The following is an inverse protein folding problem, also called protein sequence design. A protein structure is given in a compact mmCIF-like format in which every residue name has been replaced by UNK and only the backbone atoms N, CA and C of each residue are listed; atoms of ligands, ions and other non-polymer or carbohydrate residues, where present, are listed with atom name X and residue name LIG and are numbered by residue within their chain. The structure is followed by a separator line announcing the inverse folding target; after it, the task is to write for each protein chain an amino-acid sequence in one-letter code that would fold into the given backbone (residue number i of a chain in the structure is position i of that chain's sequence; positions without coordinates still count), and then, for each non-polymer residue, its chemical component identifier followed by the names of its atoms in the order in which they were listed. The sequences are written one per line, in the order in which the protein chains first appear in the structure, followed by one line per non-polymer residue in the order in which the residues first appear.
data_IF_790919264393
#
_entry.id   IF_790919264393
#
_cell.length_a   1.000
_cell.length_b   1.000
_cell.length_c   1.000
_cell.angle_alpha   90.00
_cell.angle_beta   90.00
_cell.angle_gamma   90.00
#
_symmetry.space_group_name_H-M   'P 1'
#
loop_
_entity.id
_entity.type
_entity.pdbx_description
1 polymer ?
#
# COMPACT_ATOMS: atom_id res chain seq x y z
N UNK A 1 -5.72 40.99 15.48
CA UNK A 1 -5.95 39.37 15.48
C UNK A 1 -7.71 39.23 14.63
N UNK A 2 -7.36 38.50 13.31
CA UNK A 2 -8.08 38.76 12.20
C UNK A 2 -9.34 37.43 12.73
N UNK A 3 -10.49 37.51 13.54
CA UNK A 3 -11.24 36.11 13.61
C UNK A 3 -11.72 36.27 12.37
N UNK A 4 -11.63 34.73 11.66
CA UNK A 4 -11.92 33.88 10.71
C UNK A 4 -12.39 32.85 10.68
N UNK A 5 -13.19 32.03 9.38
CA UNK A 5 -13.54 30.50 9.49
C UNK A 5 -12.15 30.26 9.43
N UNK A 6 -11.93 29.01 9.44
CA UNK A 6 -10.83 27.88 9.46
C UNK A 6 -11.55 26.35 9.21
N UNK A 7 -11.04 25.86 7.77
CA UNK A 7 -11.21 24.66 8.00
C UNK A 7 -10.10 23.69 7.66
N UNK A 8 -10.07 22.90 8.09
CA UNK A 8 -8.46 22.14 8.21
C UNK A 8 -8.87 20.32 6.96
N UNK A 9 -8.39 20.57 6.84
CA UNK A 9 -8.47 19.31 5.53
C UNK A 9 -7.14 18.00 5.61
N UNK A 10 -7.16 16.69 6.26
CA UNK A 10 -6.45 15.63 5.83
C UNK A 10 -6.64 14.74 4.81
N UNK A 11 -5.42 14.00 4.71
CA UNK A 11 -5.14 13.23 3.68
C UNK A 11 -6.35 12.09 3.89
N UNK A 12 -6.74 11.38 3.05
CA UNK A 12 -7.37 10.14 3.04
C UNK A 12 -6.75 9.40 1.99
N UNK A 13 -6.17 8.45 2.29
CA UNK A 13 -4.99 7.75 1.40
C UNK A 13 -5.76 6.51 0.72
N UNK A 14 -6.04 5.74 -0.63
CA UNK A 14 -6.12 4.99 -0.85
C UNK A 14 -5.38 3.73 -1.95
N UNK A 15 -5.16 3.20 -0.56
CA UNK A 15 -4.31 1.68 -1.24
C UNK A 15 -4.96 0.45 -1.77
N UNK A 16 -4.17 0.34 -3.00
CA UNK A 16 -4.36 -1.21 -3.48
C UNK A 16 -3.50 -1.78 -3.70
N UNK A 17 -3.30 -3.56 -3.84
CA UNK A 17 -2.80 -4.26 -3.41
C UNK A 17 -1.84 -4.42 -5.00
N UNK A 18 -0.39 -5.07 -4.73
CA UNK A 18 0.00 -5.55 -6.02
C UNK A 18 0.80 -7.01 -6.00
N UNK A 19 1.50 -7.82 -6.88
CA UNK A 19 2.33 -8.77 -6.42
C UNK A 19 3.52 -7.70 -7.19
N UNK A 20 4.16 -7.54 -5.81
CA UNK A 20 5.75 -6.92 -6.51
C UNK A 20 7.27 -7.91 -6.55
N UNK A 21 8.12 -7.36 -6.24
CA UNK A 21 9.68 -9.06 -6.37
C UNK A 21 9.07 -9.60 -5.72
N UNK A 22 9.75 -11.02 -5.96
CA UNK A 22 9.21 -12.15 -5.52
C UNK A 22 8.23 -12.48 -5.15
N UNK A 23 7.07 -12.35 -5.84
CA UNK A 23 5.65 -12.68 -5.27
C UNK A 23 5.10 -11.73 -4.42
N UNK A 24 5.53 -10.73 -3.70
CA UNK A 24 5.19 -10.63 -2.22
C UNK A 24 4.02 -9.45 -2.69
N UNK A 25 2.89 -9.66 -1.64
CA UNK A 25 2.23 -8.46 -1.40
C UNK A 25 2.60 -7.49 -1.08
N UNK A 26 2.29 -6.29 -1.90
CA UNK A 26 2.90 -5.08 -1.96
C UNK A 26 1.84 -3.99 -1.79
N UNK A 27 1.69 -3.07 -0.78
CA UNK A 27 0.62 -2.05 -1.18
C UNK A 27 0.91 -1.18 -1.64
N UNK A 28 0.30 -0.35 -2.67
CA UNK A 28 0.48 0.96 -3.64
C UNK A 28 -0.11 2.07 -3.32
N UNK A 29 0.01 2.90 -2.48
CA UNK A 29 -0.52 4.43 -2.62
C UNK A 29 -1.08 5.01 -4.31
N UNK A 30 -2.55 4.85 -4.09
CA UNK A 30 -2.85 5.26 -5.64
C UNK A 30 -3.43 6.69 -5.51
N UNK A 31 -4.48 6.94 -4.52
CA UNK A 31 -4.46 8.43 -4.53
C UNK A 31 -4.97 9.22 -2.83
N UNK A 32 -5.02 10.04 -3.03
CA UNK A 32 -4.35 11.50 -2.19
C UNK A 32 -5.23 12.17 -2.27
N UNK A 33 -6.77 11.97 -1.68
CA UNK A 33 -8.02 12.95 -1.49
C UNK A 33 -8.13 13.69 0.14
N UNK A 34 -7.80 15.09 -0.23
CA UNK A 34 -8.04 15.86 1.16
C UNK A 34 -9.41 15.86 1.58
N UNK A 35 -9.88 15.50 3.03
CA UNK A 35 -11.14 15.56 3.15
C UNK A 35 -11.17 16.80 4.64
N UNK A 36 -12.41 17.52 5.38
CA UNK A 36 -12.83 18.15 6.25
C UNK A 36 -12.73 17.24 7.04
N UNK A 37 -12.08 17.54 8.23
CA UNK A 37 -12.08 16.81 9.87
C UNK A 37 -12.23 17.74 10.54
N UNK A 38 -12.06 19.09 10.57
CA UNK A 38 -12.18 20.08 11.68
C UNK A 38 -12.92 21.50 11.21
N UNK A 39 -13.98 22.34 11.28
CA UNK A 39 -14.16 23.62 11.22
C UNK A 39 -14.55 24.53 11.87
N UNK A 40 -14.04 25.56 11.96
CA UNK A 40 -14.67 26.55 12.98
C UNK A 40 -13.85 28.05 12.90
N UNK A 41 -14.74 28.59 13.93
CA UNK A 41 -14.04 30.16 14.00
C UNK A 41 -12.56 30.11 14.42
N UNK A 42 -11.42 30.53 14.06
CA UNK A 42 -10.25 30.86 14.83
C UNK A 42 -10.13 32.08 15.34
N UNK A 43 -9.77 32.82 16.35
CA UNK A 43 -8.89 34.07 16.73
C UNK A 43 -7.65 33.86 16.51
N UNK A 44 -7.14 33.67 15.49
CA UNK A 44 -5.33 33.82 15.10
C UNK A 44 -6.02 34.35 13.53
N UNK A 45 -4.55 35.00 13.80
CA UNK A 45 -3.74 35.68 12.33
C UNK A 45 -3.77 34.58 10.98
N UNK A 46 -3.68 34.33 10.20
CA UNK A 46 -3.73 33.15 9.07
C UNK A 46 -2.68 32.47 9.64
N UNK A 47 -2.85 30.94 9.08
CA UNK A 47 -2.09 30.40 9.41
C UNK A 47 -0.75 30.31 8.34
N UNK A 48 0.68 30.11 8.68
CA UNK A 48 1.75 30.20 7.23
C UNK A 48 1.57 28.54 7.25
N UNK A 49 2.16 27.98 6.20
CA UNK A 49 2.40 27.17 5.61
C UNK A 49 3.96 26.33 6.28
N UNK A 50 3.67 25.65 6.88
CA UNK A 50 4.73 25.11 8.29
C UNK A 50 4.41 25.06 9.18
N UNK A 51 3.55 25.95 9.47
CA UNK A 51 2.65 26.52 10.97
C UNK A 51 2.17 24.88 11.76
N UNK A 52 2.14 24.68 12.94
CA UNK A 52 1.80 23.77 13.84
C UNK A 52 0.54 24.59 14.47
N UNK A 53 -0.50 23.49 14.22
CA UNK A 53 -1.62 23.80 14.90
C UNK A 53 -2.16 22.96 15.66
N UNK A 54 -2.56 23.07 17.26
CA UNK A 54 -3.29 22.31 17.84
C UNK A 54 -4.63 22.50 18.02
N UNK A 55 -5.29 21.14 17.60
CA UNK A 55 -6.77 20.89 17.54
C UNK A 55 -7.59 20.16 18.10
N UNK A 56 -8.04 20.81 19.15
CA UNK A 56 -8.42 20.42 20.49
C UNK A 56 -9.34 19.07 20.38
N UNK A 57 -10.25 18.90 18.86
CA UNK A 57 -11.10 18.12 19.08
C UNK A 57 -10.14 16.50 18.84
N UNK A 58 -9.13 16.25 18.39
CA UNK A 58 -8.18 15.35 18.30
C UNK A 58 -7.25 15.57 19.20
N UNK A 59 -6.80 16.15 19.95
CA UNK A 59 -5.57 15.76 20.97
C UNK A 59 -4.43 15.95 20.75
N UNK A 60 -4.17 16.71 19.18
CA UNK A 60 -3.08 16.77 18.68
C UNK A 60 -2.79 17.88 17.72
N UNK A 61 -1.55 17.68 17.33
CA UNK A 61 -0.88 18.84 16.67
C UNK A 61 -0.48 18.54 15.32
N UNK A 62 -1.54 19.34 14.00
CA UNK A 62 -0.94 19.45 12.89
C UNK A 62 -0.41 20.36 11.96
N UNK A 63 0.25 19.79 11.10
CA UNK A 63 0.98 20.75 10.17
C UNK A 63 0.23 21.27 8.85
N UNK A 64 0.47 23.02 9.04
CA UNK A 64 -0.37 23.04 7.40
C UNK A 64 0.73 22.79 6.32
N UNK A 65 0.50 22.16 5.71
CA UNK A 65 1.14 21.39 4.01
C UNK A 65 0.61 22.66 3.16
N UNK A 66 -0.74 23.31 2.80
CA UNK A 66 -0.88 23.89 1.40
C UNK A 66 -2.03 24.78 2.77
N UNK A 67 -2.65 26.16 2.20
CA UNK A 67 -3.52 26.85 1.96
C UNK A 67 -4.40 27.80 1.46
N UNK A 68 -5.49 27.55 1.41
CA UNK A 68 -6.35 28.53 0.38
C UNK A 68 -7.20 29.18 0.96
N UNK A 69 -7.68 30.71 0.25
CA UNK A 69 -8.54 31.13 0.78
C UNK A 69 -9.61 31.47 -0.46
N UNK A 70 -10.61 31.33 0.01
CA UNK A 70 -12.40 31.41 -1.19
C UNK A 70 -12.57 33.30 -1.02
N UNK A 71 -13.29 32.94 -2.33
CA UNK A 71 -13.79 34.13 -2.62
C UNK A 71 -14.70 35.18 -1.07
N UNK A 72 -15.24 34.06 -0.74
CA UNK A 72 -16.09 34.59 1.53
C UNK A 72 -15.24 34.90 2.30
N UNK A 73 -13.82 34.87 2.18
CA UNK A 73 -12.83 35.29 3.37
C UNK A 73 -12.96 33.97 4.36
N UNK A 74 -13.21 32.86 3.47
CA UNK A 74 -12.74 31.56 4.29
C UNK A 74 -11.47 31.04 4.19
N UNK A 75 -10.51 30.62 4.91
CA UNK A 75 -9.49 29.60 4.78
C UNK A 75 -9.45 28.28 4.67
N UNK A 76 -9.14 27.41 4.29
CA UNK A 76 -8.89 26.50 3.93
C UNK A 76 -7.35 25.78 4.51
N UNK A 77 -7.13 24.96 5.10
CA UNK A 77 -5.80 24.78 5.42
C UNK A 77 -5.85 23.26 5.13
N UNK A 78 -4.86 22.69 4.44
CA UNK A 78 -4.40 21.42 4.24
C UNK A 78 -3.18 20.83 5.03
N UNK A 79 -3.20 19.45 5.24
CA UNK A 79 -2.61 19.33 6.91
C UNK A 79 -2.02 18.08 6.18
N UNK A 80 -0.90 17.64 7.09
CA UNK A 80 -0.13 15.95 7.04
C UNK A 80 -0.83 15.06 7.92
N UNK A 81 -1.77 15.57 8.73
CA UNK A 81 -2.94 14.68 9.31
C UNK A 81 -3.52 13.46 8.04
N UNK A 82 -3.29 12.08 8.23
CA UNK A 82 -4.12 11.00 7.75
C UNK A 82 -5.54 10.71 8.30
N UNK A 83 -6.59 11.28 8.02
CA UNK A 83 -7.73 10.97 8.33
C UNK A 83 -7.84 9.15 8.87
N UNK A 84 -7.61 8.98 7.34
CA UNK A 84 -8.80 7.61 6.91
C UNK A 84 -7.29 7.17 5.67
N UNK A 85 -7.21 5.75 5.82
CA UNK A 85 -6.65 4.91 4.98
C UNK A 85 -7.95 4.15 4.63
N UNK A 86 -7.69 3.37 3.27
CA UNK A 86 -8.97 3.02 2.94
C UNK A 86 -8.18 1.79 1.51
N UNK A 87 -8.80 0.42 1.99
CA UNK A 87 -7.96 0.01 1.71
C UNK A 87 -8.87 -0.70 0.21
N UNK A 88 -8.65 -0.93 -1.00
CA UNK A 88 -9.26 -1.80 -2.07
C UNK A 88 -9.19 -3.46 -2.04
N UNK A 89 -10.17 -3.93 -1.58
CA UNK A 89 -10.38 -5.02 -1.08
C UNK A 89 -10.67 -6.04 -2.30
N UNK A 90 -11.07 -5.63 -3.47
CA UNK A 90 -10.94 -6.03 -4.93
C UNK A 90 -9.59 -6.44 -5.66
N UNK A 91 -8.79 -5.04 -5.45
CA UNK A 91 -7.33 -5.48 -5.10
C UNK A 91 -6.33 -6.25 -5.16
N UNK A 92 -7.02 -6.18 -3.54
CA UNK A 92 -6.79 -7.85 -2.87
C UNK A 92 -6.49 -9.26 -3.19
N UNK A 93 -7.85 -9.06 -3.20
CA UNK A 93 -8.47 -10.88 -3.48
C UNK A 93 -7.37 -11.26 -4.93
N UNK A 94 -7.89 -10.24 -6.08
CA UNK A 94 -7.26 -10.44 -6.99
C UNK A 94 -5.66 -10.56 -7.18
N UNK A 95 -4.89 -10.11 -5.81
CA UNK A 95 -3.36 -10.66 -5.75
C UNK A 95 -3.24 -11.81 -5.68
N UNK A 96 -3.96 -11.99 -4.15
CA UNK A 96 -3.97 -13.45 -3.37
C UNK A 96 -4.39 -14.55 -4.55
N UNK A 97 -5.31 -14.62 -5.34
CA UNK A 97 -5.65 -15.57 -6.54
C UNK A 97 -4.17 -15.40 -7.38
N UNK A 98 -3.60 -14.61 -7.92
CA UNK A 98 -2.09 -14.95 -8.56
C UNK A 98 -1.41 -15.27 -7.51
N UNK A 99 -0.96 -15.15 -7.00
CA UNK A 99 -0.02 -15.71 -5.85
C UNK A 99 -0.48 -17.22 -5.51
N UNK A 100 -1.72 -17.59 -4.85
CA UNK A 100 -2.24 -19.13 -5.12
C UNK A 100 -1.39 -19.63 -6.47
N UNK A 101 -1.94 -19.21 -7.47
CA UNK A 101 -1.71 -19.86 -8.86
C UNK A 101 -0.32 -19.84 -9.33
N UNK A 102 0.19 -19.12 -9.20
CA UNK A 102 1.76 -18.99 -9.00
C UNK A 102 2.53 -20.64 -8.15
N UNK A 103 1.74 -20.22 -6.64
CA UNK A 103 2.36 -21.00 -5.83
C UNK A 103 2.28 -22.92 -6.46
N UNK A 104 0.88 -22.88 -6.67
CA UNK A 104 0.29 -24.16 -7.86
C UNK A 104 1.47 -24.41 -9.03
N UNK A 105 1.74 -23.72 -9.60
CA UNK A 105 2.48 -23.94 -10.57
C UNK A 105 4.01 -24.09 -10.12
N UNK A 106 4.71 -23.70 -9.30
CA UNK A 106 5.80 -23.96 -8.45
C UNK A 106 5.76 -25.31 -7.85
N UNK A 107 4.92 -25.91 -7.43
CA UNK A 107 4.53 -27.00 -6.56
C UNK A 107 4.70 -28.09 -7.67
N UNK A 108 3.67 -27.88 -9.04
CA UNK A 108 4.13 -28.75 -9.97
C UNK A 108 5.00 -29.19 -10.85
N UNK A 109 6.05 -27.99 -10.79
CA UNK A 109 7.03 -28.09 -11.54
C UNK A 109 8.22 -28.91 -10.32
N UNK A 110 7.94 -28.75 -9.01
CA UNK A 110 9.19 -29.07 -8.35
C UNK A 110 8.61 -30.50 -8.42
N UNK A 111 7.20 -31.18 -8.30
CA UNK A 111 7.13 -32.78 -8.71
C UNK A 111 7.64 -33.54 -10.19
N UNK A 112 7.13 -32.19 -10.85
CA UNK A 112 8.05 -33.34 -12.68
C UNK A 112 9.65 -33.15 -12.62
N UNK A 113 9.98 -31.99 -12.09
CA UNK A 113 11.55 -31.83 -11.51
C UNK A 113 12.06 -33.49 -10.71
N UNK A 114 11.12 -33.14 -9.74
CA UNK A 114 11.87 -34.99 -8.62
C UNK A 114 11.82 -35.87 -10.17
N UNK A 115 10.49 -36.39 -10.38
CA UNK A 115 10.34 -37.38 -11.38
C UNK A 115 11.51 -37.37 -12.48
N UNK A 116 11.19 -36.34 -12.85
CA UNK A 116 11.87 -36.54 -14.14
C UNK A 116 13.54 -36.69 -13.29
N UNK A 117 14.37 -36.42 -12.51
CA UNK A 117 15.15 -37.16 -11.76
C UNK A 117 15.41 -38.23 -11.24
N UNK A 118 14.29 -38.97 -10.85
CA UNK A 118 14.23 -40.04 -10.44
C UNK A 118 14.69 -40.86 -11.55
N UNK A 119 13.85 -40.55 -12.86
CA UNK A 119 13.88 -41.77 -13.69
C UNK A 119 14.98 -41.51 -14.21
N UNK A 120 16.28 -39.95 -14.44
CA UNK A 120 17.67 -40.61 -14.74
C UNK A 120 18.20 -40.84 -14.29
N UNK A 121 18.25 -41.14 -12.64
CA UNK A 121 19.20 -42.16 -11.95
C UNK A 121 18.70 -43.64 -11.97
N UNK A 122 17.33 -44.07 -12.48
CA UNK A 122 16.97 -45.12 -13.03
C UNK A 122 17.63 -45.97 -14.31
N UNK A 123 17.86 -44.69 -15.20
CA UNK A 123 18.31 -44.70 -16.36
C UNK A 123 19.68 -45.31 -16.37
N UNK A 124 20.43 -44.58 -15.55
CA UNK A 124 21.51 -44.67 -15.23
C UNK A 124 22.17 -45.59 -14.86
N UNK A 125 21.69 -46.17 -13.77
CA UNK A 125 21.87 -47.11 -12.83
C UNK A 125 21.89 -48.61 -13.71
N UNK A 126 20.41 -48.13 -14.44
CA UNK A 126 20.32 -49.57 -15.32
C UNK A 126 21.38 -49.41 -16.73
N UNK A 127 22.27 -48.72 -17.06
CA UNK A 127 22.90 -48.26 -18.35
C UNK A 127 24.40 -49.14 -17.27
N UNK A 128 24.44 -48.76 -16.33
CA UNK A 128 25.91 -49.04 -15.40
C UNK A 128 25.83 -50.61 -15.16
N UNK A 129 24.27 -50.96 -14.95
CA UNK A 129 24.23 -52.76 -14.89
C UNK A 129 24.76 -53.35 -16.49
N UNK A 130 24.28 -52.76 -17.15
CA UNK A 130 24.55 -53.35 -18.85
C UNK A 130 26.12 -53.42 -19.01
N UNK A 131 26.80 -51.86 -18.49
CA UNK A 131 28.25 -52.31 -18.48
C UNK A 131 28.97 -53.27 -17.46
N UNK A 132 28.80 -53.51 -16.70
CA UNK A 132 29.37 -54.49 -16.01
C UNK A 132 29.06 -55.84 -16.25
N UNK A 133 27.75 -56.58 -16.60
CA UNK A 133 27.40 -57.96 -17.08
C UNK A 133 28.56 -58.01 -19.01
N UNK A 134 29.37 -57.64 -19.09
CA UNK A 134 30.56 -57.44 -20.74
C UNK A 134 31.27 -58.05 -19.84
N UNK A 135 31.91 -58.71 -18.94
CA UNK A 135 33.04 -59.47 -18.90
C UNK A 135 32.70 -61.19 -18.10
#
# INVERSE_FOLDING_TARGET
MGRHQAKFEGKVIKKSWTLGLCDALVPIEQQCEYQPFFEGVIDLDPIEVGGKVYIPGFNEYVVVTDRQRNTKNEWTYQTDKIIKTVEDKESLEKVIQKQEKIEEFNQQLKQEYERFKEQEEKRKNSWWKRLIKKD
#
